data_IF_626927902728
#
_entry.id   IF_626927902728
#
_cell.length_a   1.000
_cell.length_b   1.000
_cell.length_c   1.000
_cell.angle_alpha   90.00
_cell.angle_beta   90.00
_cell.angle_gamma   90.00
#
_symmetry.space_group_name_H-M   'P 1'
#
loop_
_entity.id
_entity.type
_entity.pdbx_description
1 polymer ?
#
# COMPACT_ATOMS: atom_id res chain seq x y z
N UNK A 1 2.83 -14.54 53.67
CA UNK A 1 1.32 -14.97 53.22
C UNK A 1 1.22 -16.10 51.84
N UNK A 2 1.22 -17.08 51.94
CA UNK A 2 1.37 -17.77 50.60
C UNK A 2 0.01 -17.58 49.67
N UNK A 3 0.20 -17.45 48.20
CA UNK A 3 -0.65 -17.61 47.71
C UNK A 3 -0.56 -18.47 46.54
N UNK A 4 -1.46 -18.58 45.59
CA UNK A 4 -1.58 -19.54 44.69
C UNK A 4 -1.79 -18.70 43.27
N UNK A 5 -1.58 -18.81 42.06
CA UNK A 5 -1.73 -18.26 40.82
C UNK A 5 -1.82 -19.60 40.01
N UNK A 6 -2.99 -19.40 39.57
CA UNK A 6 -3.88 -19.76 37.94
C UNK A 6 -3.38 -19.79 36.77
N UNK A 7 -2.42 -20.09 36.26
CA UNK A 7 -1.91 -19.81 35.01
C UNK A 7 -2.88 -20.18 33.78
N UNK A 8 -2.36 -19.95 32.63
CA UNK A 8 -3.09 -20.12 31.15
C UNK A 8 -3.34 -21.65 30.78
N UNK A 9 -2.01 -22.25 31.40
CA UNK A 9 -2.33 -23.85 31.23
C UNK A 9 -2.99 -24.86 32.02
N UNK A 10 -3.25 -23.72 32.93
CA UNK A 10 -4.64 -24.44 34.40
C UNK A 10 -3.46 -25.00 35.45
N UNK A 11 -2.36 -24.54 35.13
CA UNK A 11 -1.13 -25.41 36.52
C UNK A 11 -1.59 -23.88 37.50
N UNK A 12 -1.19 -24.53 38.72
CA UNK A 12 -1.43 -23.36 40.27
C UNK A 12 -0.08 -23.52 40.56
N UNK A 13 0.73 -21.78 40.63
CA UNK A 13 1.63 -21.34 40.98
C UNK A 13 2.10 -21.25 42.30
N UNK A 14 2.38 -22.16 43.07
CA UNK A 14 2.33 -21.28 44.77
C UNK A 14 3.71 -19.47 44.72
N UNK A 15 3.84 -18.81 45.77
CA UNK A 15 4.18 -17.92 45.61
C UNK A 15 3.90 -17.27 47.06
N UNK A 16 5.09 -16.92 47.75
CA UNK A 16 5.00 -16.05 48.77
C UNK A 16 5.55 -14.89 48.75
N UNK A 17 4.35 -13.78 49.33
CA UNK A 17 4.14 -12.34 49.36
C UNK A 17 4.15 -12.27 50.82
N UNK A 18 4.48 -10.85 51.23
CA UNK A 18 3.86 -9.90 52.23
C UNK A 18 2.64 -9.46 51.61
N UNK A 19 1.81 -9.10 53.07
CA UNK A 19 0.46 -8.30 52.60
C UNK A 19 0.55 -6.96 51.89
N UNK A 20 1.76 -6.19 52.24
CA UNK A 20 2.58 -4.91 52.40
C UNK A 20 3.15 -5.08 50.91
N UNK A 21 2.63 -6.04 50.24
CA UNK A 21 3.96 -6.27 48.55
C UNK A 21 3.10 -5.79 47.32
N UNK A 22 2.97 -5.27 46.46
CA UNK A 22 2.50 -4.57 45.36
C UNK A 22 2.28 -5.55 44.18
N UNK A 23 1.15 -5.69 43.60
CA UNK A 23 0.86 -6.42 42.45
C UNK A 23 2.11 -6.90 41.54
N UNK A 24 2.94 -5.77 41.18
CA UNK A 24 4.06 -5.49 40.56
C UNK A 24 5.43 -6.46 40.81
N UNK A 25 5.08 -6.49 41.99
CA UNK A 25 6.39 -7.53 42.91
C UNK A 25 5.76 -8.96 42.29
N UNK A 26 4.53 -9.46 42.42
CA UNK A 26 4.10 -10.87 42.30
C UNK A 26 4.40 -11.18 40.61
N UNK A 27 4.07 -10.22 39.86
CA UNK A 27 4.43 -10.10 38.38
C UNK A 27 5.68 -10.39 37.81
N UNK A 28 6.67 -9.58 38.27
CA UNK A 28 7.92 -9.95 38.45
C UNK A 28 8.71 -11.89 38.98
N UNK A 29 7.99 -11.81 39.94
CA UNK A 29 8.27 -13.40 40.46
C UNK A 29 7.44 -14.69 39.49
N UNK A 30 6.28 -13.83 39.19
CA UNK A 30 5.70 -14.94 37.63
C UNK A 30 6.37 -14.73 36.70
N UNK A 31 7.32 -13.95 36.40
CA UNK A 31 8.02 -13.83 34.91
C UNK A 31 9.24 -14.00 35.32
N UNK A 32 9.77 -14.54 36.28
CA UNK A 32 10.89 -15.33 36.80
C UNK A 32 10.60 -17.06 36.04
N UNK A 33 9.57 -17.25 36.96
CA UNK A 33 9.32 -18.77 36.76
C UNK A 33 8.38 -19.16 36.16
N UNK A 34 7.72 -18.21 35.54
CA UNK A 34 6.95 -19.13 34.01
C UNK A 34 7.40 -18.04 32.61
N UNK A 35 8.81 -17.36 32.99
CA UNK A 35 8.73 -16.99 31.41
C UNK A 35 7.91 -15.67 30.91
N UNK A 36 6.52 -15.28 30.95
CA UNK A 36 5.93 -14.25 30.67
C UNK A 36 6.13 -12.74 31.26
N UNK A 37 6.36 -11.94 30.15
CA UNK A 37 7.12 -10.89 30.50
C UNK A 37 5.75 -10.07 31.10
N UNK A 38 6.07 -9.14 32.58
CA UNK A 38 5.28 -8.20 33.28
C UNK A 38 4.58 -8.03 32.35
N UNK A 39 4.79 -6.80 31.68
CA UNK A 39 4.10 -5.89 30.41
C UNK A 39 2.93 -6.64 30.43
N UNK A 40 2.45 -8.09 29.89
CA UNK A 40 2.15 -8.56 28.90
C UNK A 40 1.33 -9.44 29.98
N UNK A 41 0.97 -9.65 31.72
CA UNK A 41 0.49 -10.21 32.64
C UNK A 41 -0.43 -9.40 32.87
N UNK A 42 -1.67 -10.07 33.71
CA UNK A 42 -2.87 -9.37 33.95
C UNK A 42 -3.53 -10.39 35.29
N UNK A 43 -3.25 -10.17 36.75
CA UNK A 43 -3.48 -10.79 37.49
C UNK A 43 -5.49 -9.88 37.73
N UNK A 44 -6.08 -11.58 37.88
CA UNK A 44 -7.46 -11.20 38.14
C UNK A 44 -7.76 -12.00 39.76
N UNK A 45 -8.43 -11.09 40.75
CA UNK A 45 -8.77 -11.48 41.60
C UNK A 45 -10.08 -11.44 41.59
N UNK A 46 -10.87 -11.95 42.36
CA UNK A 46 -12.82 -11.74 42.70
C UNK A 46 -13.33 -11.30 41.20
N UNK A 47 -13.06 -11.66 40.13
CA UNK A 47 -13.24 -11.20 39.16
C UNK A 47 -12.97 -9.61 38.75
N UNK A 48 -11.83 -8.66 39.54
CA UNK A 48 -11.28 -7.56 39.49
C UNK A 48 -9.96 -8.05 38.66
N UNK A 49 -9.40 -7.05 38.13
CA UNK A 49 -8.34 -7.01 37.61
C UNK A 49 -7.52 -5.76 38.22
N UNK A 50 -6.52 -6.57 38.87
CA UNK A 50 -5.60 -5.99 39.67
C UNK A 50 -4.76 -4.72 38.87
N UNK A 51 -4.47 -3.24 39.51
CA UNK A 51 -3.27 -2.62 38.81
C UNK A 51 -2.29 -2.61 39.62
N UNK A 52 -0.84 -3.02 38.67
CA UNK A 52 0.51 -3.22 39.42
C UNK A 52 0.66 -2.14 40.15
N UNK A 53 0.24 -1.16 40.68
CA UNK A 53 0.32 0.38 41.69
C UNK A 53 -0.22 -0.38 43.18
N UNK A 54 -1.61 -1.49 42.90
CA UNK A 54 -2.66 -2.01 43.87
C UNK A 54 -1.48 -2.85 44.83
N UNK A 55 -2.07 -2.76 46.25
CA UNK A 55 -1.29 -3.48 47.29
C UNK A 55 -2.33 -4.40 47.46
N UNK A 56 -1.33 -5.52 47.93
CA UNK A 56 -2.38 -7.01 48.00
C UNK A 56 -3.36 -6.93 48.84
N UNK A 57 -3.07 -6.31 50.24
CA UNK A 57 -4.26 -6.43 51.36
C UNK A 57 -4.89 -5.80 51.36
N UNK A 58 -4.71 -4.33 50.39
CA UNK A 58 -5.63 -3.30 49.90
C UNK A 58 -6.88 -3.95 48.84
N UNK A 59 -6.53 -4.89 48.12
CA UNK A 59 -7.44 -5.77 47.34
C UNK A 59 -8.46 -6.68 47.78
N UNK A 60 -8.19 -6.73 49.39
CA UNK A 60 -8.45 -7.94 49.69
C UNK A 60 -8.25 -9.21 49.42
N UNK A 61 -7.09 -9.43 48.73
CA UNK A 61 -6.24 -10.86 48.64
C UNK A 61 -5.41 -11.45 50.70
N UNK A 62 -6.44 -12.42 50.65
CA UNK A 62 -6.00 -12.87 52.07
C UNK A 62 -4.82 -14.26 51.75
N UNK A 63 -4.36 -14.71 52.65
CA UNK A 63 -3.90 -16.12 53.02
C UNK A 63 -4.31 -17.10 51.87
N UNK A 64 -3.67 -17.97 51.18
CA UNK A 64 -4.10 -18.99 50.65
C UNK A 64 -5.18 -18.84 49.24
N UNK A 65 -5.31 -17.48 49.05
CA UNK A 65 -6.01 -17.05 47.82
C UNK A 65 -5.57 -16.87 46.50
N UNK A 66 -6.47 -17.45 45.68
CA UNK A 66 -6.17 -17.62 44.29
C UNK A 66 -6.57 -16.61 42.95
N UNK A 67 -5.12 -16.49 43.03
CA UNK A 67 -5.38 -15.37 41.51
C UNK A 67 -5.26 -16.16 40.24
N UNK A 68 -6.23 -15.18 39.57
CA UNK A 68 -6.00 -15.84 37.92
C UNK A 68 -4.61 -15.06 36.88
N UNK A 69 -4.04 -15.37 36.21
CA UNK A 69 -3.71 -14.93 35.56
C UNK A 69 -4.12 -14.71 33.60
N UNK A 70 -4.04 -13.61 33.27
CA UNK A 70 -4.55 -13.58 32.40
C UNK A 70 -3.45 -12.79 30.72
N UNK A 71 -3.60 -13.04 29.55
CA UNK A 71 -2.32 -12.17 28.91
C UNK A 71 -3.04 -11.41 28.40
N UNK A 72 -2.87 -9.96 28.09
CA UNK A 72 -2.94 -9.06 27.53
C UNK A 72 -2.45 -9.12 25.77
N UNK A 73 -3.60 -9.85 24.98
CA UNK A 73 -3.26 -10.01 23.98
C UNK A 73 -3.02 -8.92 22.76
N UNK A 74 -2.35 -8.60 22.06
CA UNK A 74 -1.86 -7.65 20.95
C UNK A 74 -2.84 -8.23 19.77
N UNK A 75 -4.20 -7.05 19.32
CA UNK A 75 -5.56 -7.76 18.57
C UNK A 75 -5.22 -7.84 17.55
N UNK A 76 -5.54 -8.57 16.88
CA UNK A 76 -5.10 -8.98 15.32
C UNK A 76 -5.47 -7.80 14.43
N UNK A 77 -4.61 -6.93 13.95
CA UNK A 77 -4.15 -5.81 12.60
C UNK A 77 -5.00 -6.57 11.29
N UNK A 78 -6.17 -5.40 11.20
CA UNK A 78 -6.93 -5.24 10.44
C UNK A 78 -6.43 -5.57 9.24
N UNK A 79 -6.72 -6.77 8.39
CA UNK A 79 -6.37 -7.24 6.97
C UNK A 79 -6.65 -6.68 6.09
N UNK A 80 -5.58 -6.31 4.94
CA UNK A 80 -6.04 -5.35 4.00
C UNK A 80 -7.20 -5.67 2.88
N UNK A 81 -8.08 -4.98 2.82
CA UNK A 81 -9.52 -5.27 1.80
C UNK A 81 -9.02 -5.62 0.47
N UNK A 82 -9.25 -6.15 -0.25
CA UNK A 82 -9.52 -6.72 -1.52
C UNK A 82 -9.90 -5.48 -2.88
N UNK A 83 -9.06 -4.92 -3.52
CA UNK A 83 -9.37 -4.11 -4.26
C UNK A 83 -10.21 -4.57 -5.49
N UNK A 84 -11.62 -4.22 -5.74
CA UNK A 84 -12.32 -4.30 -6.43
C UNK A 84 -12.36 -3.28 -7.70
N UNK A 85 -11.78 -4.12 -8.96
CA UNK A 85 -11.75 -3.35 -9.93
C UNK A 85 -13.00 -3.04 -10.56
N UNK A 86 -13.55 -2.01 -10.79
CA UNK A 86 -15.09 -2.15 -11.59
C UNK A 86 -15.16 -1.47 -13.06
N UNK A 87 -14.05 -1.16 -13.11
CA UNK A 87 -13.66 -0.77 -14.57
C UNK A 87 -12.14 -1.26 -15.63
N UNK A 88 -12.43 -1.86 -16.73
CA UNK A 88 -11.25 -3.19 -17.35
C UNK A 88 -10.14 -2.04 -17.39
N UNK A 89 -9.15 -2.52 -17.43
CA UNK A 89 -7.65 -1.52 -17.85
C UNK A 89 -7.06 -1.30 -18.52
N UNK A 90 -7.43 0.04 -18.78
CA UNK A 90 -7.20 0.50 -20.07
C UNK A 90 -5.57 0.47 -20.79
N UNK A 91 -5.81 -0.01 -21.79
CA UNK A 91 -4.68 -0.10 -22.67
C UNK A 91 -3.91 0.96 -23.23
N UNK A 92 -2.90 1.03 -23.45
CA UNK A 92 -1.82 2.12 -23.43
C UNK A 92 -1.50 2.23 -24.84
N UNK A 93 -1.99 3.30 -25.88
CA UNK A 93 -1.16 3.59 -27.07
C UNK A 93 0.31 3.14 -27.45
N UNK A 94 0.23 2.32 -28.05
CA UNK A 94 1.86 1.82 -28.95
C UNK A 94 1.81 2.54 -30.39
N UNK A 95 3.27 3.64 -30.68
CA UNK A 95 3.24 3.83 -32.15
C UNK A 95 3.33 3.19 -32.91
N UNK A 96 2.77 3.22 -33.93
CA UNK A 96 2.96 1.86 -34.92
C UNK A 96 4.56 2.83 -35.97
N UNK A 97 5.20 1.61 -35.96
CA UNK A 97 6.54 1.85 -36.98
C UNK A 97 6.09 1.47 -38.44
N UNK A 98 6.57 2.01 -39.06
CA UNK A 98 6.19 1.72 -40.58
C UNK A 98 7.75 2.06 -41.13
N UNK A 99 8.27 0.64 -41.72
CA UNK A 99 9.23 0.51 -42.45
C UNK A 99 9.75 0.98 -43.52
N UNK A 100 10.81 2.35 -43.77
CA UNK A 100 10.66 3.03 -44.64
C UNK A 100 9.73 4.18 -45.58
N UNK A 101 9.00 4.85 -44.50
CA UNK A 101 8.07 5.23 -44.19
C UNK A 101 7.91 6.87 -45.66
N UNK A 102 9.57 7.13 -45.25
CA UNK A 102 10.17 8.29 -46.43
C UNK A 102 9.65 8.08 -47.48
N UNK A 103 9.89 6.90 -47.68
CA UNK A 103 10.11 6.35 -49.65
C UNK A 103 8.51 6.71 -50.18
N UNK A 104 7.66 6.71 -49.68
CA UNK A 104 5.65 6.93 -50.39
C UNK A 104 5.81 8.17 -50.08
N UNK A 105 6.97 9.67 -49.96
CA UNK A 105 6.55 10.97 -50.39
C UNK A 105 7.38 11.42 -51.44
N UNK A 106 7.87 10.15 -52.05
CA UNK A 106 8.93 10.30 -53.73
C UNK A 106 8.12 9.46 -54.47
N UNK A 107 7.79 10.20 -55.70
CA UNK A 107 7.83 9.12 -56.85
C UNK A 107 9.04 8.94 -58.26
N UNK A 108 9.79 8.39 -58.15
CA UNK A 108 11.06 8.71 -59.40
C UNK A 108 10.02 8.26 -60.54
N UNK A 109 9.99 8.84 -61.48
CA UNK A 109 9.63 8.41 -63.19
C UNK A 109 10.91 7.70 -63.97
N UNK A 110 10.10 7.62 -65.29
CA UNK A 110 11.76 6.53 -65.90
C UNK A 110 12.42 7.44 -66.96
N UNK A 111 12.25 8.61 -66.33
CA UNK A 111 13.39 9.61 -66.72
C UNK A 111 14.19 10.22 -65.44
N UNK A 112 14.38 9.47 -64.66
CA UNK A 112 14.94 9.87 -63.46
C UNK A 112 14.80 11.08 -62.29
N UNK A 113 13.67 11.55 -62.84
CA UNK A 113 13.15 12.66 -62.74
C UNK A 113 12.25 12.05 -61.11
N UNK A 114 12.73 13.04 -59.90
CA UNK A 114 12.15 13.04 -58.74
C UNK A 114 11.12 13.62 -58.63
N UNK A 115 9.36 13.47 -58.36
CA UNK A 115 8.43 14.27 -57.88
C UNK A 115 7.86 13.86 -56.45
N UNK A 116 7.76 14.86 -55.58
CA UNK A 116 6.98 14.78 -54.34
C UNK A 116 5.78 15.00 -54.42
N UNK A 117 5.42 13.86 -53.64
CA UNK A 117 4.14 13.79 -53.38
C UNK A 117 3.19 14.23 -52.46
N UNK A 118 3.93 14.78 -51.30
CA UNK A 118 3.60 15.59 -49.91
C UNK A 118 3.46 16.78 -50.20
N UNK A 119 2.77 17.61 -49.59
CA UNK A 119 2.68 19.39 -49.18
C UNK A 119 4.48 19.23 -48.22
N UNK A 120 5.05 20.62 -48.53
CA UNK A 120 5.91 20.96 -47.77
C UNK A 120 5.19 21.65 -46.91
N UNK A 121 5.69 21.80 -45.78
CA UNK A 121 5.31 22.89 -44.62
C UNK A 121 5.89 24.26 -44.65
N UNK A 122 5.43 25.62 -44.58
CA UNK A 122 5.72 26.76 -45.26
C UNK A 122 6.32 27.44 -44.27
N UNK A 123 6.19 27.23 -42.85
CA UNK A 123 6.90 27.68 -41.81
C UNK A 123 7.97 27.84 -41.67
N UNK A 124 8.73 29.03 -41.38
CA UNK A 124 10.21 28.96 -41.45
C UNK A 124 11.00 28.02 -40.22
N UNK A 125 10.24 27.64 -38.90
CA UNK A 125 10.91 26.71 -38.61
C UNK A 125 10.95 24.72 -39.01
N UNK A 126 10.00 25.00 -40.15
CA UNK A 126 10.18 24.04 -41.25
C UNK A 126 10.69 24.01 -42.46
N UNK A 127 11.70 24.29 -42.55
CA UNK A 127 12.09 23.77 -44.04
C UNK A 127 12.26 22.70 -44.71
N UNK A 128 12.61 23.15 -45.83
CA UNK A 128 12.72 21.87 -46.96
C UNK A 128 12.84 20.60 -46.72
N UNK A 129 11.86 19.57 -46.76
CA UNK A 129 12.30 18.00 -46.54
C UNK A 129 11.12 18.03 -45.07
N UNK A 130 10.55 18.67 -44.76
CA UNK A 130 9.65 18.30 -43.67
C UNK A 130 7.81 18.37 -44.56
N UNK A 131 7.32 17.29 -44.49
CA UNK A 131 6.05 17.11 -45.23
C UNK A 131 4.91 17.39 -44.23
N UNK A 132 4.06 17.89 -44.75
CA UNK A 132 2.52 17.56 -43.98
C UNK A 132 2.30 16.48 -44.49
N UNK A 133 1.40 15.85 -43.48
CA UNK A 133 0.75 14.70 -43.54
C UNK A 133 -0.87 15.48 -43.73
N UNK A 134 -1.39 14.13 -44.86
CA UNK A 134 -2.40 14.54 -45.45
C UNK A 134 -3.40 13.50 -44.33
N UNK A 135 -4.29 14.41 -43.71
CA UNK A 135 -5.84 13.99 -43.22
C UNK A 135 -7.40 14.28 -44.63
N UNK A 136 -7.98 13.50 -44.39
CA UNK A 136 -8.96 13.45 -45.15
C UNK A 136 -9.89 14.98 -45.06
N UNK A 137 -9.44 16.01 -44.98
CA UNK A 137 -10.04 17.62 -44.20
C UNK A 137 -8.80 18.22 -43.97
N UNK A 138 -7.64 17.74 -43.94
CA UNK A 138 -6.46 18.66 -43.17
C UNK A 138 -5.20 18.55 -43.67
N UNK A 139 -4.50 19.52 -44.03
CA UNK A 139 -2.76 19.07 -43.59
C UNK A 139 -2.44 19.42 -42.50
N UNK A 140 -1.73 18.56 -41.92
CA UNK A 140 -1.13 19.10 -40.55
C UNK A 140 0.24 18.48 -40.70
N UNK A 141 1.16 19.64 -39.96
CA UNK A 141 2.36 19.09 -39.92
C UNK A 141 2.96 19.03 -38.21
N UNK A 142 3.59 17.61 -38.36
CA UNK A 142 3.88 17.17 -36.95
C UNK A 142 4.92 17.74 -36.18
N UNK A 143 5.63 18.59 -36.89
CA UNK A 143 6.50 19.61 -36.27
C UNK A 143 6.28 20.50 -35.84
N UNK A 144 5.90 21.48 -36.41
CA UNK A 144 4.86 23.34 -35.93
C UNK A 144 3.64 22.98 -35.71
N UNK A 145 3.28 21.31 -35.59
CA UNK A 145 1.51 21.99 -35.81
C UNK A 145 0.82 22.55 -36.24
N UNK A 146 1.27 23.19 -37.33
CA UNK A 146 0.35 24.18 -38.57
C UNK A 146 -0.11 23.54 -39.11
N UNK A 147 -1.71 23.81 -39.06
CA UNK A 147 -3.01 23.37 -39.89
C UNK A 147 -3.03 23.83 -41.06
N UNK A 148 -3.78 22.89 -41.81
CA UNK A 148 -4.53 23.70 -43.58
C UNK A 148 -5.79 23.29 -43.28
N UNK A 149 -7.53 23.67 -43.52
CA UNK A 149 -8.31 22.67 -43.72
C UNK A 149 -8.68 23.24 -45.31
N UNK A 150 -8.89 21.83 -45.85
CA UNK A 150 -9.37 21.67 -47.21
C UNK A 150 -10.46 22.27 -46.93
N UNK A 151 -11.02 23.46 -48.26
CA UNK A 151 -12.04 23.36 -48.64
C UNK A 151 -12.72 22.29 -49.61
N UNK A 152 -14.25 22.08 -49.12
CA UNK A 152 -14.11 21.38 -50.20
C UNK A 152 -15.20 22.04 -50.71
N UNK A 153 -14.54 22.48 -52.08
CA UNK A 153 -14.91 23.57 -53.49
C UNK A 153 -16.79 22.70 -53.21
N UNK A 154 -17.75 23.26 -52.45
CA UNK A 154 -18.56 22.81 -53.09
C UNK A 154 -19.09 22.65 -54.44
N UNK A 155 -19.14 21.70 -55.38
CA UNK A 155 -19.89 21.63 -56.72
C UNK A 155 -21.26 20.53 -56.52
#
# INVERSE_FOLDING_TARGET
MRLFVHDLAGRTLSLDAAPEADVASIQKQIAAEHGVPSCEQRLIFGGQSLEASELLGACGVMEESTLFLSLALEGGGKKRKKKTYTKPKKIKHKRKKVKLAVLKFYKVDSNDKVTRLRRECPHEVCGPGVFMAMHFNRYYCGKCHLTYLIKKDEK
#
